data_IF_116254010081
#
_entry.id   IF_116254010081
#
_cell.length_a   1.000
_cell.length_b   1.000
_cell.length_c   1.000
_cell.angle_alpha   90.00
_cell.angle_beta   90.00
_cell.angle_gamma   90.00
#
_symmetry.space_group_name_H-M   'P 1'
#
loop_
_entity.id
_entity.type
_entity.pdbx_description
1 polymer ?
#
# COMPACT_ATOMS: atom_id res chain seq x y z
N UNK A 1 -37.81 -1.36 -16.08
CA UNK A 1 -36.63 -0.94 -16.40
C UNK A 1 -35.95 -2.31 -15.81
N UNK A 2 -35.03 -2.36 -17.05
CA UNK A 2 -34.12 -3.40 -16.35
C UNK A 2 -33.14 -3.60 -15.65
N UNK A 3 -33.37 -4.08 -14.41
CA UNK A 3 -32.60 -4.34 -12.92
C UNK A 3 -31.02 -4.06 -13.45
N UNK A 4 -30.26 -3.11 -13.11
CA UNK A 4 -29.08 -3.11 -13.03
C UNK A 4 -28.18 -4.47 -12.43
N UNK A 5 -27.17 -4.89 -13.27
CA UNK A 5 -26.45 -5.88 -12.37
C UNK A 5 -25.20 -5.53 -12.01
N UNK A 6 -25.06 -6.35 -11.02
CA UNK A 6 -23.43 -5.86 -10.18
C UNK A 6 -23.08 -7.30 -9.82
N UNK A 7 -21.95 -7.51 -10.29
CA UNK A 7 -21.34 -8.78 -9.55
C UNK A 7 -19.83 -8.85 -8.99
N UNK A 8 -20.18 -8.93 -7.65
CA UNK A 8 -18.70 -9.30 -6.73
C UNK A 8 -17.84 -10.45 -7.07
N UNK A 9 -16.30 -10.42 -7.44
CA UNK A 9 -15.26 -10.87 -7.28
C UNK A 9 -15.09 -11.88 -6.08
N UNK A 10 -15.60 -11.51 -5.07
CA UNK A 10 -14.89 -12.12 -3.44
C UNK A 10 -16.20 -11.97 -2.88
N UNK A 11 -16.35 -13.20 -1.89
CA UNK A 11 -17.38 -13.45 -1.01
C UNK A 11 -17.71 -12.80 0.03
N UNK A 12 -18.21 -11.48 0.65
CA UNK A 12 -18.13 -10.39 1.43
C UNK A 12 -19.00 -11.47 2.77
N UNK A 13 -19.35 -11.90 2.94
CA UNK A 13 -19.86 -13.13 3.77
C UNK A 13 -21.48 -12.59 4.14
N UNK A 14 -21.48 -11.76 5.90
CA UNK A 14 -22.72 -10.81 6.04
C UNK A 14 -22.81 -9.61 5.12
N UNK A 15 -21.80 -9.48 4.89
CA UNK A 15 -22.02 -7.45 4.11
C UNK A 15 -22.41 -7.99 2.70
N UNK A 16 -22.85 -9.51 2.50
CA UNK A 16 -23.89 -9.49 1.22
C UNK A 16 -25.23 -9.40 1.51
N UNK A 17 -25.33 -9.82 2.38
CA UNK A 17 -27.07 -9.54 2.59
C UNK A 17 -27.37 -8.05 3.48
N UNK A 18 -26.27 -7.45 4.06
CA UNK A 18 -26.87 -5.49 4.30
C UNK A 18 -26.65 -5.05 2.67
N UNK A 19 -25.69 -5.78 1.93
CA UNK A 19 -25.80 -4.77 0.41
C UNK A 19 -27.02 -4.81 -0.34
N UNK A 20 -27.54 -5.72 -0.31
CA UNK A 20 -28.97 -6.92 -1.11
C UNK A 20 -29.98 -5.97 -0.16
N UNK A 21 -30.11 -5.89 0.87
CA UNK A 21 -31.28 -5.27 1.90
C UNK A 21 -31.05 -3.13 1.77
N UNK A 22 -30.17 -2.83 1.29
CA UNK A 22 -29.68 -1.53 1.46
C UNK A 22 -29.82 -1.47 -0.07
N UNK A 23 -29.62 -2.14 -0.87
CA UNK A 23 -30.46 -1.83 -2.59
C UNK A 23 -31.25 -2.73 -3.37
N UNK A 24 -32.17 -2.88 -2.76
CA UNK A 24 -33.09 -3.79 -3.38
C UNK A 24 -33.70 -4.00 -4.60
N UNK A 25 -33.65 -2.93 -5.51
CA UNK A 25 -33.89 -2.52 -6.61
C UNK A 25 -32.57 -2.81 -7.56
N UNK A 26 -31.22 -3.20 -7.04
CA UNK A 26 -30.16 -3.86 -7.69
C UNK A 26 -29.95 -5.14 -7.72
N UNK A 27 -29.64 -6.01 -8.54
CA UNK A 27 -29.23 -7.42 -8.73
C UNK A 27 -27.92 -7.50 -8.64
N UNK A 28 -27.34 -8.39 -7.23
CA UNK A 28 -26.03 -8.46 -6.63
C UNK A 28 -25.77 -9.88 -7.44
N UNK A 29 -24.46 -10.36 -7.82
CA UNK A 29 -24.23 -11.49 -7.53
C UNK A 29 -22.81 -11.95 -7.26
N UNK A 30 -22.51 -13.05 -6.33
CA UNK A 30 -21.41 -13.26 -5.32
C UNK A 30 -20.45 -14.40 -6.14
N UNK A 31 -19.78 -13.67 -7.08
CA UNK A 31 -18.73 -15.17 -7.32
C UNK A 31 -16.98 -15.54 -6.75
N UNK A 32 -16.20 -16.64 -6.41
CA UNK A 32 -14.88 -16.37 -5.86
C UNK A 32 -13.96 -16.20 -7.14
N UNK A 33 -14.71 -16.29 -8.10
CA UNK A 33 -13.43 -16.14 -9.13
C UNK A 33 -13.70 -15.63 -10.47
N UNK A 34 -13.68 -14.70 -11.24
CA UNK A 34 -13.97 -14.39 -12.57
C UNK A 34 -14.39 -15.40 -13.50
N UNK A 35 -13.46 -16.43 -13.59
CA UNK A 35 -13.92 -17.87 -13.87
C UNK A 35 -15.23 -18.27 -14.35
N UNK A 36 -15.40 -18.02 -12.79
CA UNK A 36 -17.06 -18.61 -12.33
C UNK A 36 -17.95 -17.80 -12.79
N UNK A 37 -18.02 -16.61 -13.48
CA UNK A 37 -19.08 -15.97 -14.16
C UNK A 37 -19.81 -16.33 -14.81
N UNK A 38 -21.09 -17.04 -15.27
CA UNK A 38 -21.83 -17.24 -16.56
C UNK A 38 -21.53 -16.21 -17.89
N UNK A 39 -21.51 -16.76 -19.46
CA UNK A 39 -21.64 -15.90 -19.92
C UNK A 39 -22.67 -14.98 -20.00
N UNK A 40 -23.61 -15.36 -20.26
CA UNK A 40 -25.19 -14.44 -20.26
C UNK A 40 -25.19 -13.06 -19.22
N UNK A 41 -24.10 -13.94 -17.85
CA UNK A 41 -24.64 -12.79 -16.89
C UNK A 41 -22.72 -11.67 -17.11
N UNK A 42 -22.42 -12.12 -18.07
CA UNK A 42 -21.25 -11.20 -18.44
C UNK A 42 -21.77 -10.12 -19.35
N UNK A 43 -22.80 -10.49 -20.42
CA UNK A 43 -22.96 -9.53 -21.48
C UNK A 43 -24.15 -8.95 -20.63
N UNK A 44 -24.59 -8.49 -19.70
CA UNK A 44 -25.27 -7.69 -18.81
C UNK A 44 -24.77 -6.67 -17.11
N UNK A 45 -23.31 -7.46 -17.36
CA UNK A 45 -22.85 -7.04 -16.19
C UNK A 45 -22.24 -5.57 -16.03
N UNK A 46 -23.04 -4.82 -15.77
CA UNK A 46 -23.24 -2.94 -15.37
C UNK A 46 -21.63 -2.50 -13.99
N UNK A 47 -21.79 -3.41 -13.36
CA UNK A 47 -20.43 -3.07 -12.34
C UNK A 47 -20.01 -4.01 -11.54
N UNK A 48 -18.41 -3.96 -11.84
CA UNK A 48 -17.55 -5.05 -11.28
C UNK A 48 -17.28 -4.75 -9.78
N UNK A 49 -17.27 -5.48 -8.75
CA UNK A 49 -16.71 -5.61 -7.52
C UNK A 49 -15.38 -6.60 -7.09
N UNK A 50 -14.62 -5.77 -6.42
CA UNK A 50 -13.57 -6.75 -6.39
C UNK A 50 -11.98 -6.70 -6.72
N UNK A 51 -11.77 -8.03 -6.18
CA UNK A 51 -10.15 -8.21 -6.78
C UNK A 51 -9.92 -9.65 -7.29
N UNK A 52 -9.62 -9.69 -8.84
CA UNK A 52 -9.40 -11.65 -9.22
C UNK A 52 -8.20 -11.28 -10.31
N UNK A 53 -7.18 -11.83 -10.39
CA UNK A 53 -6.19 -12.07 -11.35
C UNK A 53 -6.78 -12.29 -12.77
N UNK A 54 -7.96 -12.32 -12.97
CA UNK A 54 -9.41 -13.26 -14.02
C UNK A 54 -9.36 -11.69 -14.66
N UNK A 55 -9.33 -11.10 -14.29
CA UNK A 55 -10.27 -9.73 -14.66
C UNK A 55 -9.14 -8.97 -15.50
N UNK A 56 -8.79 -10.05 -16.87
CA UNK A 56 -8.02 -9.40 -17.64
C UNK A 56 -8.52 -8.84 -19.43
N UNK A 57 -7.79 -8.68 -19.97
CA UNK A 57 -8.45 -8.19 -20.95
C UNK A 57 -9.25 -8.94 -22.19
N UNK A 58 -9.46 -10.25 -21.62
CA UNK A 58 -10.52 -11.01 -22.14
C UNK A 58 -11.90 -10.97 -21.85
N UNK A 59 -11.95 -11.00 -20.65
CA UNK A 59 -12.58 -10.70 -19.53
C UNK A 59 -13.87 -9.41 -19.64
N UNK A 60 -12.65 -8.52 -20.08
CA UNK A 60 -13.33 -6.70 -20.02
C UNK A 60 -14.22 -6.97 -21.38
N UNK A 61 -13.42 -7.45 -22.24
CA UNK A 61 -14.14 -7.62 -23.89
C UNK A 61 -15.67 -8.36 -24.06
N UNK A 62 -15.43 -9.35 -22.48
CA UNK A 62 -16.03 -10.12 -22.85
C UNK A 62 -17.84 -9.51 -22.00
N UNK A 63 -17.56 -7.95 -21.14
CA UNK A 63 -18.18 -8.00 -20.38
C UNK A 63 -18.88 -6.40 -21.38
N UNK A 64 -19.55 -6.41 -22.34
CA UNK A 64 -19.81 -5.40 -23.03
C UNK A 64 -20.61 -4.15 -22.67
N UNK A 65 -21.39 -4.30 -21.87
CA UNK A 65 -21.78 -3.08 -20.38
C UNK A 65 -21.56 -2.87 -19.83
N UNK A 66 -20.13 -3.47 -19.42
CA UNK A 66 -19.20 -2.97 -18.41
C UNK A 66 -18.73 -1.40 -17.96
N UNK A 67 -19.43 -0.38 -16.88
CA UNK A 67 -19.19 1.12 -16.91
C UNK A 67 -18.48 1.27 -16.08
N UNK A 68 -18.48 0.63 -14.59
CA UNK A 68 -17.86 0.69 -13.75
C UNK A 68 -17.16 -0.65 -12.68
N UNK A 69 -15.67 -0.47 -12.83
CA UNK A 69 -14.56 -1.60 -11.72
C UNK A 69 -14.35 -0.50 -10.40
N UNK A 70 -15.29 -1.09 -9.39
CA UNK A 70 -14.41 -1.22 -7.66
C UNK A 70 -13.43 -2.03 -7.20
N UNK A 71 -12.07 -1.61 -7.30
CA UNK A 71 -11.30 -2.42 -7.33
C UNK A 71 -10.82 -2.32 -6.13
N UNK A 72 -10.96 -3.81 -5.06
CA UNK A 72 -10.69 -3.90 -4.08
C UNK A 72 -9.26 -4.40 -3.74
N UNK A 73 -8.68 -3.50 -4.39
CA UNK A 73 -6.88 -3.16 -4.27
C UNK A 73 -6.58 -1.56 -4.20
N UNK A 74 -5.56 -1.19 -3.82
CA UNK A 74 -4.92 -0.19 -4.24
C UNK A 74 -4.31 -0.06 -5.60
N UNK A 75 -3.25 -0.99 -5.67
CA UNK A 75 -2.57 -1.04 -7.01
C UNK A 75 -3.27 -1.56 -7.97
N UNK A 76 -3.78 -0.69 -9.14
CA UNK A 76 -4.39 -1.33 -10.51
C UNK A 76 -3.38 -1.54 -11.37
N UNK A 77 -2.06 -2.33 -11.47
CA UNK A 77 -0.67 -2.27 -12.48
C UNK A 77 -1.38 -3.54 -12.96
N UNK A 78 -2.22 -5.02 -12.66
CA UNK A 78 -2.47 -5.72 -12.86
C UNK A 78 -3.69 -6.10 -13.57
N UNK A 79 -4.85 -4.64 -13.67
CA UNK A 79 -5.34 -4.54 -15.07
C UNK A 79 -5.16 -3.90 -16.20
N UNK A 80 -6.05 -4.09 -17.46
CA UNK A 80 -5.34 -3.69 -18.39
C UNK A 80 -6.05 -2.33 -18.86
N UNK A 81 -4.71 -1.55 -18.44
CA UNK A 81 -5.70 0.10 -17.97
C UNK A 81 -5.88 0.74 -19.37
N UNK A 82 -5.28 0.11 -20.84
CA UNK A 82 -5.60 0.46 -21.85
C UNK A 82 -7.30 0.39 -22.31
N UNK A 83 -7.39 -0.58 -22.17
CA UNK A 83 -8.89 -1.28 -22.81
C UNK A 83 -9.96 -0.43 -21.52
N UNK A 84 -9.40 -0.96 -20.53
CA UNK A 84 -10.50 0.33 -19.26
C UNK A 84 -10.65 1.54 -20.14
N UNK A 85 -9.64 2.22 -20.52
CA UNK A 85 -9.36 3.73 -20.70
C UNK A 85 -10.32 3.96 -22.08
N UNK A 86 -9.96 3.03 -22.99
CA UNK A 86 -10.68 2.29 -24.62
C UNK A 86 -12.00 2.86 -24.52
N UNK A 87 -12.71 2.09 -23.69
CA UNK A 87 -14.12 1.86 -23.28
C UNK A 87 -14.66 2.45 -22.07
N UNK A 88 -13.84 3.95 -21.82
CA UNK A 88 -14.71 4.79 -21.03
C UNK A 88 -15.04 4.39 -19.80
N UNK A 89 -14.29 3.08 -19.47
CA UNK A 89 -14.96 2.66 -17.89
C UNK A 89 -14.63 3.33 -16.74
N UNK A 90 -15.48 3.44 -16.03
CA UNK A 90 -14.72 3.96 -14.32
C UNK A 90 -14.19 2.85 -13.76
N UNK A 91 -12.96 3.75 -12.87
CA UNK A 91 -12.38 2.70 -12.18
C UNK A 91 -12.06 3.40 -10.83
N UNK A 92 -12.17 2.67 -9.88
CA UNK A 92 -12.11 3.05 -8.59
C UNK A 92 -11.21 1.90 -7.71
N UNK A 93 -10.59 2.54 -6.83
CA UNK A 93 -9.47 1.90 -6.20
C UNK A 93 -9.65 1.70 -4.61
N UNK A 94 -9.28 1.09 -3.86
CA UNK A 94 -9.31 0.96 -2.32
C UNK A 94 -7.99 2.00 -1.10
N UNK A 95 -7.63 3.04 -2.10
CA UNK A 95 -6.20 3.78 -2.02
C UNK A 95 -7.07 4.62 -0.32
N UNK A 96 -5.88 4.57 0.46
CA UNK A 96 -6.18 5.37 1.57
C UNK A 96 -7.35 4.57 2.54
N UNK A 97 -7.60 2.99 2.49
CA UNK A 97 -8.51 2.37 3.37
C UNK A 97 -7.50 1.23 4.26
N UNK A 98 -6.52 1.16 3.61
CA UNK A 98 -5.46 0.41 4.15
C UNK A 98 -4.75 1.20 5.03
N UNK A 99 -4.62 2.58 4.94
CA UNK A 99 -3.20 3.04 5.46
C UNK A 99 -2.94 3.68 6.86
N UNK A 100 -4.42 3.27 7.74
CA UNK A 100 -4.64 3.27 9.08
C UNK A 100 -3.58 1.98 9.75
N UNK A 101 -4.18 0.59 8.99
CA UNK A 101 -3.24 -0.88 9.53
C UNK A 101 -2.14 -0.32 9.28
N UNK A 102 -1.76 0.16 7.94
CA UNK A 102 -0.24 0.20 7.36
C UNK A 102 0.39 1.06 8.42
N UNK A 103 0.00 2.39 8.32
CA UNK A 103 0.92 2.91 9.49
C UNK A 103 1.13 2.95 10.91
N UNK A 104 -0.04 2.01 11.09
CA UNK A 104 0.19 1.14 12.95
C UNK A 104 1.32 0.18 12.55
N UNK A 105 1.55 -0.66 11.89
CA UNK A 105 2.65 -1.59 11.26
C UNK A 105 4.18 -0.68 11.29
N UNK A 106 3.95 0.73 10.64
CA UNK A 106 5.06 1.43 10.21
C UNK A 106 5.58 1.89 11.95
N UNK A 107 4.66 2.57 12.98
CA UNK A 107 5.20 2.68 14.34
C UNK A 107 5.33 1.29 14.46
N UNK A 108 4.84 0.47 15.05
CA UNK A 108 5.56 -0.63 15.83
C UNK A 108 6.95 -1.23 14.91
N UNK A 109 7.42 -0.96 13.68
CA UNK A 109 8.41 -1.50 13.12
C UNK A 109 9.66 -0.57 14.19
N UNK A 110 9.09 1.32 13.95
CA UNK A 110 10.11 2.15 14.97
C UNK A 110 10.27 1.77 16.29
N UNK A 111 8.95 1.38 16.93
CA UNK A 111 9.31 1.01 18.22
C UNK A 111 9.52 -0.31 18.87
N UNK A 112 9.66 -1.09 17.93
CA UNK A 112 10.46 -2.27 18.05
C UNK A 112 12.18 -2.23 18.09
N UNK A 113 12.67 -1.59 16.82
CA UNK A 113 13.45 -1.12 16.99
C UNK A 113 14.37 -0.46 17.76
N UNK A 114 13.48 0.83 17.95
CA UNK A 114 13.80 1.98 18.90
C UNK A 114 14.15 2.02 20.70
N UNK A 115 12.90 0.59 20.97
CA UNK A 115 12.77 0.10 22.54
C UNK A 115 13.54 -1.57 22.52
N UNK A 116 14.82 -1.98 21.61
CA UNK A 116 15.09 -3.19 21.45
C UNK A 116 14.56 -4.44 21.38
N UNK A 117 13.16 -4.30 21.28
CA UNK A 117 11.97 -5.45 21.33
C UNK A 117 12.18 -6.79 20.97
N UNK A 118 12.39 -6.81 19.89
CA UNK A 118 13.41 -8.20 19.24
C UNK A 118 13.93 -8.36 19.94
N UNK A 119 15.70 -7.72 20.32
CA UNK A 119 16.62 -8.21 21.29
C UNK A 119 15.85 -8.57 22.37
N UNK A 120 14.82 -8.03 23.20
CA UNK A 120 14.45 -8.45 24.19
C UNK A 120 14.16 -9.98 24.09
N UNK A 121 12.64 -10.51 22.77
CA UNK A 121 12.43 -11.91 22.42
C UNK A 121 13.50 -12.48 22.48
N UNK A 122 14.50 -12.64 21.60
CA UNK A 122 15.65 -13.17 21.60
C UNK A 122 16.28 -13.30 22.49
N UNK A 123 16.70 -12.53 23.60
CA UNK A 123 17.25 -12.77 24.85
C UNK A 123 16.54 -13.74 25.70
N UNK A 124 15.10 -13.66 25.66
CA UNK A 124 13.58 -14.35 26.32
C UNK A 124 13.96 -16.07 25.79
N UNK A 125 14.21 -15.97 24.37
CA UNK A 125 14.90 -17.40 23.88
C UNK A 125 15.67 -18.30 24.29
N UNK A 126 16.18 -17.25 24.64
CA UNK A 126 17.93 -17.70 24.85
C UNK A 126 18.10 -18.11 26.41
N UNK A 127 16.96 -17.21 27.49
CA UNK A 127 17.24 -17.32 28.73
C UNK A 127 18.27 -15.77 29.49
N UNK A 128 18.19 -15.23 28.38
CA UNK A 128 19.42 -13.84 28.76
C UNK A 128 18.93 -13.08 29.40
N UNK A 129 18.67 -12.79 30.56
CA UNK A 129 18.68 -11.59 31.43
C UNK A 129 19.87 -10.33 31.25
N UNK A 130 19.16 -9.52 30.61
CA UNK A 130 20.18 -7.92 30.13
C UNK A 130 19.42 -6.96 30.59
N UNK A 131 19.92 -7.06 31.63
CA UNK A 131 19.18 -5.54 32.67
C UNK A 131 20.22 -4.21 31.77
N UNK A 132 21.08 -4.14 30.97
CA UNK A 132 21.74 -3.25 30.64
C UNK A 132 21.31 -2.68 29.22
N UNK A 133 20.47 -3.57 28.26
CA UNK A 133 20.17 -3.28 27.24
C UNK A 133 19.02 -2.23 27.38
N UNK A 134 19.82 -1.13 26.14
CA UNK A 134 18.93 0.13 26.49
C UNK A 134 18.20 0.46 25.13
N UNK A 135 17.23 1.33 25.05
CA UNK A 135 16.45 1.53 24.82
C UNK A 135 16.53 3.30 24.20
N UNK A 136 15.99 3.77 23.09
CA UNK A 136 16.28 5.05 22.79
C UNK A 136 15.12 6.01 22.51
N UNK A 137 14.56 6.77 22.71
CA UNK A 137 13.62 7.80 22.82
C UNK A 137 13.07 8.16 21.07
N UNK A 138 12.38 8.33 20.93
CA UNK A 138 11.75 9.12 19.54
C UNK A 138 12.14 10.49 19.07
N UNK A 139 11.96 11.33 20.45
CA UNK A 139 12.17 13.12 20.52
C UNK A 139 13.60 13.19 19.73
N UNK A 140 13.30 14.37 19.44
CA UNK A 140 14.72 14.49 18.74
C UNK A 140 14.72 14.13 17.21
N UNK A 141 14.19 13.08 16.97
CA UNK A 141 15.03 11.88 15.84
C UNK A 141 13.83 12.82 14.23
N UNK A 142 14.56 12.54 13.24
CA UNK A 142 14.48 12.86 11.48
C UNK A 142 13.90 12.12 10.85
N UNK A 143 12.64 12.03 10.90
CA UNK A 143 11.80 11.42 10.12
C UNK A 143 12.04 11.73 8.32
N UNK A 144 12.46 10.87 7.58
CA UNK A 144 12.36 11.19 5.97
C UNK A 144 11.07 10.22 5.55
N UNK A 145 10.01 10.73 4.81
CA UNK A 145 8.79 9.75 4.59
C UNK A 145 9.10 9.86 2.68
N UNK A 146 8.95 8.97 2.16
CA UNK A 146 9.43 9.03 -0.02
C UNK A 146 7.44 8.84 0.22
N UNK A 147 7.05 9.75 -0.41
CA UNK A 147 5.73 9.93 -0.59
C UNK A 147 4.91 10.80 0.95
N UNK A 148 3.65 11.20 0.00
CA UNK A 148 3.50 12.09 0.65
C UNK A 148 1.67 12.00 0.63
N UNK A 149 1.51 10.89 0.25
CA UNK A 149 0.17 10.50 0.01
C UNK A 149 -0.59 10.19 1.23
N UNK A 150 -2.02 9.59 0.86
CA UNK A 150 -3.15 8.88 1.90
C UNK A 150 -2.60 8.70 3.33
N UNK A 151 -1.15 7.08 3.22
CA UNK A 151 -0.36 6.60 4.05
C UNK A 151 0.73 7.39 4.54
N UNK A 152 1.27 8.28 4.06
CA UNK A 152 2.44 9.34 4.55
C UNK A 152 1.59 10.07 5.84
N UNK A 153 0.82 10.33 4.75
CA UNK A 153 -0.13 11.61 6.44
C UNK A 153 -0.65 10.88 7.04
N UNK A 154 -1.08 9.67 7.26
CA UNK A 154 -1.45 8.71 8.43
C UNK A 154 -0.77 8.34 8.96
N UNK A 155 0.95 8.08 8.57
CA UNK A 155 1.62 7.57 9.59
C UNK A 155 2.25 9.01 10.37
N UNK A 156 2.67 10.27 9.58
CA UNK A 156 2.80 11.59 10.49
C UNK A 156 1.81 12.02 11.22
N UNK A 157 0.35 11.37 11.16
CA UNK A 157 -0.41 11.62 12.30
C UNK A 157 -0.19 10.65 13.52
N UNK A 158 0.55 9.47 13.11
CA UNK A 158 0.64 8.33 14.51
C UNK A 158 1.94 8.92 15.11
N UNK A 159 3.01 9.26 14.37
CA UNK A 159 4.08 9.60 14.64
C UNK A 159 4.42 11.20 15.71
N UNK A 160 3.70 12.15 15.02
CA UNK A 160 3.59 13.61 15.71
C UNK A 160 3.79 13.70 17.25
N UNK A 161 2.74 13.14 17.92
CA UNK A 161 2.96 12.56 19.59
C UNK A 161 4.43 12.59 19.85
N UNK A 162 5.36 11.93 19.56
CA UNK A 162 6.57 11.28 19.76
C UNK A 162 7.59 12.57 19.48
N UNK A 163 7.26 13.55 19.26
CA UNK A 163 8.33 15.14 18.65
C UNK A 163 9.16 14.71 17.79
N UNK A 164 8.96 14.34 16.80
CA UNK A 164 9.92 13.78 15.69
C UNK A 164 9.75 15.08 14.64
N UNK A 165 10.52 15.53 13.87
CA UNK A 165 10.77 16.25 12.97
C UNK A 165 10.29 15.61 11.59
N UNK A 166 9.64 15.91 10.52
CA UNK A 166 8.94 14.48 9.56
C UNK A 166 9.25 15.63 8.69
N UNK A 167 10.12 15.09 7.37
CA UNK A 167 9.89 15.49 6.37
C UNK A 167 9.48 14.60 4.95
N UNK A 168 8.68 15.36 4.39
CA UNK A 168 8.17 14.67 3.12
C UNK A 168 8.92 14.86 1.92
N UNK A 169 9.24 13.89 0.92
CA UNK A 169 9.69 14.23 -0.63
C UNK A 169 8.24 13.68 -1.10
N UNK A 170 8.09 14.42 -2.18
CA UNK A 170 6.92 14.28 -3.39
C UNK A 170 7.22 14.66 -4.58
N UNK A 171 6.99 14.43 -5.76
CA UNK A 171 6.65 14.87 -7.25
C UNK A 171 7.40 16.36 -6.77
N UNK A 172 5.54 16.83 -6.32
CA UNK A 172 5.15 18.33 -6.30
C UNK A 172 5.86 19.48 -5.30
N UNK A 173 6.25 18.78 -4.41
CA UNK A 173 6.40 19.63 -3.06
C UNK A 173 5.72 20.53 -2.18
N UNK A 174 4.13 20.05 -2.43
CA UNK A 174 3.18 20.65 -2.21
C UNK A 174 2.99 20.21 -0.58
N UNK A 175 2.60 21.31 -0.04
CA UNK A 175 2.36 21.30 1.86
C UNK A 175 1.47 20.32 2.08
N UNK A 176 1.69 19.47 2.85
CA UNK A 176 0.06 18.62 3.63
C UNK A 176 0.25 18.61 4.95
N UNK A 177 -0.34 18.98 5.96
CA UNK A 177 -0.88 18.83 7.08
C UNK A 177 0.43 17.62 7.98
N UNK A 178 0.92 18.12 9.19
CA UNK A 178 2.18 17.43 10.02
C UNK A 178 3.15 17.30 9.59
N UNK A 179 3.55 17.66 8.51
CA UNK A 179 4.84 17.50 8.06
C UNK A 179 5.31 18.58 8.26
N UNK A 180 6.87 18.85 8.86
CA UNK A 180 7.07 19.93 8.71
C UNK A 180 7.59 20.36 7.71
N UNK A 181 8.64 20.23 6.65
CA UNK A 181 8.45 20.46 5.34
C UNK A 181 8.21 19.15 4.66
N UNK A 182 7.94 19.37 3.54
CA UNK A 182 7.94 18.54 2.31
C UNK A 182 8.79 19.19 0.69
N UNK A 183 9.72 18.48 0.33
CA UNK A 183 10.67 19.11 -0.76
C UNK A 183 10.10 17.96 -1.96
N UNK A 184 10.89 18.09 -3.28
CA UNK A 184 10.84 17.64 -4.19
C UNK A 184 11.71 16.20 -4.31
N UNK A 185 11.68 15.92 -5.48
CA UNK A 185 12.29 14.35 -5.36
C UNK A 185 13.97 14.83 -6.12
N UNK A 186 14.04 16.42 -6.53
CA UNK A 186 15.30 16.82 -6.71
C UNK A 186 16.38 16.69 -5.59
N UNK A 187 15.81 17.46 -4.43
CA UNK A 187 16.14 17.70 -2.94
C UNK A 187 16.74 16.04 -2.46
N UNK A 188 16.43 14.78 -2.54
CA UNK A 188 16.20 13.57 -1.93
C UNK A 188 17.36 13.84 -1.50
N UNK A 189 18.72 13.78 -1.98
CA UNK A 189 19.59 13.15 -1.56
C UNK A 189 20.57 14.81 -0.27
N UNK A 190 19.91 15.76 -0.43
CA UNK A 190 20.22 16.63 0.54
C UNK A 190 19.67 16.46 2.07
N UNK A 191 18.59 15.29 2.13
CA UNK A 191 18.27 15.21 2.89
C UNK A 191 18.53 13.54 4.06
N UNK A 192 18.94 12.80 3.07
CA UNK A 192 19.32 11.42 3.54
C UNK A 192 20.34 11.11 4.20
N UNK A 193 21.04 12.28 4.20
CA UNK A 193 22.40 12.38 5.32
C UNK A 193 21.82 12.77 6.61
N UNK A 194 20.96 13.16 7.27
CA UNK A 194 19.93 14.26 8.12
C UNK A 194 19.54 13.42 8.43
N UNK A 195 18.38 12.16 7.99
CA UNK A 195 17.23 11.26 8.46
C UNK A 195 17.83 10.20 9.43
N UNK A 196 17.05 10.08 10.26
CA UNK A 196 17.29 8.86 11.24
C UNK A 196 16.38 7.84 11.04
N UNK A 197 15.57 8.01 10.39
CA UNK A 197 14.46 7.01 9.95
C UNK A 197 13.98 7.07 8.22
N UNK A 198 13.90 6.36 7.57
CA UNK A 198 13.60 6.80 6.19
C UNK A 198 12.35 5.85 6.04
N UNK A 199 11.52 6.27 5.74
CA UNK A 199 10.15 4.94 5.54
C UNK A 199 9.58 5.74 3.88
N UNK A 200 9.63 4.29 2.94
CA UNK A 200 8.94 4.47 1.55
C UNK A 200 7.69 3.96 1.60
N UNK A 201 7.01 5.21 1.39
CA UNK A 201 5.33 4.87 1.38
C UNK A 201 5.25 4.94 -0.60
N UNK A 202 6.13 5.05 -1.42
CA UNK A 202 5.82 5.38 -2.58
C UNK A 202 5.06 4.41 -3.59
N UNK A 203 4.22 4.43 -4.11
CA UNK A 203 4.07 3.70 -5.34
C UNK A 203 4.32 3.37 -6.40
N UNK A 204 4.15 2.12 -7.57
CA UNK A 204 5.73 1.97 -8.24
C UNK A 204 4.99 2.75 -9.44
N UNK A 205 5.95 2.97 -10.03
CA UNK A 205 5.91 4.48 -11.53
C UNK A 205 6.65 4.31 -12.14
N UNK A 206 7.01 4.71 -13.56
CA UNK A 206 7.98 4.67 -14.11
C UNK A 206 9.34 5.34 -13.38
N UNK A 207 8.51 6.40 -12.37
CA UNK A 207 9.74 7.74 -11.61
C UNK A 207 10.36 6.74 -10.33
N UNK A 208 9.47 5.99 -10.13
CA UNK A 208 9.86 5.31 -8.79
C UNK A 208 10.52 4.41 -9.03
N UNK A 209 10.25 3.15 -9.88
CA UNK A 209 11.19 2.43 -10.45
C UNK A 209 12.81 2.41 -10.04
N UNK A 210 13.26 1.28 -9.31
CA UNK A 210 14.48 1.43 -8.75
C UNK A 210 15.03 3.24 -8.81
N UNK A 211 14.18 4.29 -7.64
CA UNK A 211 14.70 5.68 -7.49
C UNK A 211 15.88 5.28 -6.52
N UNK A 212 15.75 4.31 -5.46
CA UNK A 212 17.28 4.79 -4.89
C UNK A 212 17.98 3.48 -5.01
N UNK A 213 19.22 3.91 -5.25
CA UNK A 213 20.45 3.46 -5.81
C UNK A 213 21.09 2.96 -4.30
N UNK A 214 22.49 2.59 -4.92
CA UNK A 214 23.22 2.02 -3.72
C UNK A 214 24.14 3.65 -3.21
N UNK A 215 23.87 4.75 -4.36
CA UNK A 215 24.57 5.73 -4.03
C UNK A 215 23.84 6.93 -2.99
N UNK A 216 22.29 6.84 -2.75
CA UNK A 216 21.87 7.14 -1.44
C UNK A 216 21.86 6.65 -0.77
N UNK A 217 22.41 4.94 -0.79
CA UNK A 217 22.41 4.46 0.93
C UNK A 217 23.87 4.91 1.32
N UNK A 218 24.78 5.16 0.68
CA UNK A 218 26.22 5.69 0.88
C UNK A 218 25.75 6.97 1.08
N UNK A 219 25.39 7.82 0.72
CA UNK A 219 24.67 9.25 1.51
C UNK A 219 23.81 9.37 2.83
N UNK A 220 22.99 8.19 2.73
CA UNK A 220 22.35 8.23 4.08
C UNK A 220 23.15 7.82 5.65
N UNK A 221 23.09 8.25 6.43
CA UNK A 221 23.40 7.95 7.79
C UNK A 221 23.61 6.39 8.30
N UNK A 222 24.35 5.80 8.82
CA UNK A 222 25.30 4.41 8.80
C UNK A 222 24.15 3.92 10.09
N UNK A 223 23.35 4.59 11.11
CA UNK A 223 22.25 4.40 12.18
C UNK A 223 21.31 4.66 11.14
N UNK A 224 21.33 4.61 10.55
CA UNK A 224 19.47 4.97 9.68
C UNK A 224 19.24 3.99 9.84
N UNK A 225 17.06 3.97 9.91
CA UNK A 225 16.26 3.17 9.85
C UNK A 225 15.64 2.75 8.74
N UNK A 226 15.56 2.26 7.67
CA UNK A 226 14.78 2.22 6.32
C UNK A 226 13.83 1.31 6.74
N UNK A 227 12.22 1.83 6.83
CA UNK A 227 11.22 0.80 6.29
C UNK A 227 10.46 1.07 4.88
N UNK A 228 10.51 0.24 4.47
CA UNK A 228 9.86 -0.40 3.16
C UNK A 228 8.32 -0.81 2.88
N UNK A 229 7.17 -0.30 3.43
CA UNK A 229 5.62 -0.65 2.61
C UNK A 229 5.37 -0.30 1.79
N UNK A 230 5.84 0.25 1.17
CA UNK A 230 5.21 1.08 -0.64
C UNK A 230 5.65 -0.24 -1.49
N UNK A 231 6.61 -0.36 -2.48
CA UNK A 231 6.99 -1.46 -3.35
C UNK A 231 8.43 -1.92 -3.17
N UNK A 232 8.62 -3.00 -3.05
CA UNK A 232 9.67 -3.52 -3.20
C UNK A 232 11.06 -2.93 -4.56
N UNK A 233 10.32 -2.55 -5.78
CA UNK A 233 10.93 -1.96 -6.73
C UNK A 233 11.44 -0.50 -6.77
N UNK A 234 11.58 -0.33 -5.57
CA UNK A 234 12.18 1.54 -5.04
C UNK A 234 13.56 1.40 -5.70
N UNK A 235 13.80 -0.30 -5.00
CA UNK A 235 15.27 -0.34 -4.81
C UNK A 235 15.40 -1.59 -5.99
N UNK A 236 16.81 -1.93 -6.63
CA UNK A 236 17.11 -3.42 -6.83
C UNK A 236 17.81 -4.08 -5.79
N UNK A 237 16.98 -5.28 -6.07
CA UNK A 237 17.07 -6.50 -4.66
C UNK A 237 18.64 -6.93 -4.49
N UNK A 238 19.74 -6.66 -5.49
CA UNK A 238 21.08 -6.91 -5.23
C UNK A 238 21.62 -5.72 -4.59
N UNK A 239 21.28 -4.66 -5.15
CA UNK A 239 21.84 -3.71 -4.12
C UNK A 239 21.68 -3.04 -2.86
N UNK A 240 20.29 -3.50 -2.34
CA UNK A 240 19.77 -3.68 -1.23
C UNK A 240 20.08 -4.63 -0.22
N UNK A 241 20.60 -5.74 -0.88
CA UNK A 241 21.36 -7.11 -0.14
C UNK A 241 22.84 -6.57 -0.15
N UNK A 242 23.60 -5.71 -0.83
CA UNK A 242 24.66 -5.65 -0.90
C UNK A 242 24.82 -4.64 0.31
N UNK A 243 24.08 -3.38 0.18
CA UNK A 243 24.11 -2.18 1.03
C UNK A 243 23.80 -2.61 2.60
N UNK A 244 22.86 -4.31 2.78
CA UNK A 244 22.93 -4.80 4.32
C UNK A 244 24.16 -4.99 4.99
N UNK A 245 24.68 -6.24 3.81
CA UNK A 245 25.66 -6.56 3.63
C UNK A 245 27.07 -6.10 4.55
N UNK A 246 27.02 -4.86 4.04
CA UNK A 246 27.95 -3.90 4.26
C UNK A 246 27.80 -2.62 5.59
N UNK A 247 26.55 -3.18 6.01
CA UNK A 247 26.37 -1.78 7.50
C UNK A 247 26.09 -0.69 6.86
N UNK A 248 26.09 -0.24 5.35
CA UNK A 248 25.89 0.93 5.12
C UNK A 248 24.21 1.72 5.91
N UNK A 249 23.46 1.20 6.35
CA UNK A 249 22.48 1.38 7.40
C UNK A 249 22.27 0.41 8.14
N UNK A 250 21.85 0.75 9.85
CA UNK A 250 21.71 0.39 11.17
C UNK A 250 20.33 -0.96 10.65
N UNK A 251 19.74 -1.00 10.03
CA UNK A 251 18.81 -1.65 10.14
C UNK A 251 17.74 -1.30 8.60
N UNK A 252 17.06 -2.24 7.59
CA UNK A 252 15.86 -2.48 7.44
C UNK A 252 14.71 -3.01 7.63
N UNK A 253 13.43 -2.40 8.00
CA UNK A 253 12.44 -3.30 8.28
C UNK A 253 11.68 -3.64 6.60
N UNK A 254 11.17 -4.46 5.97
CA UNK A 254 10.82 -4.99 4.64
C UNK A 254 9.61 -5.61 4.68
N UNK A 255 8.44 -5.07 4.44
CA UNK A 255 7.13 -5.59 3.98
C UNK A 255 7.03 -6.34 2.74
N UNK A 256 7.81 -5.57 1.88
CA UNK A 256 7.41 -5.73 0.06
C UNK A 256 9.28 -6.00 -0.80
N UNK A 257 8.67 -7.05 -1.72
CA UNK A 257 10.23 -7.33 -1.89
C UNK A 257 10.12 -6.92 -3.87
N UNK A 258 11.23 -7.10 -4.45
CA UNK A 258 11.17 -6.81 -5.70
C UNK A 258 10.52 -8.15 -6.54
N UNK A 259 10.92 -9.19 -5.93
CA UNK A 259 10.10 -10.36 -6.75
C UNK A 259 8.90 -10.96 -5.23
N UNK A 260 8.04 -11.21 -5.02
CA UNK A 260 7.30 -11.70 -4.57
C UNK A 260 6.33 -13.04 -5.18
N UNK A 261 6.22 -14.19 -4.60
CA UNK A 261 6.87 -14.35 -3.44
C UNK A 261 7.79 -14.36 -2.87
N UNK A 262 8.97 -13.46 -1.81
CA UNK A 262 10.27 -14.11 -1.86
C UNK A 262 10.80 -15.34 -1.46
N UNK A 263 11.98 -15.63 -2.09
CA UNK A 263 11.91 -17.09 -2.56
C UNK A 263 12.97 -17.36 -1.38
N UNK A 264 12.80 -18.43 -0.88
CA UNK A 264 13.09 -19.24 0.94
C UNK A 264 14.47 -19.35 1.21
N UNK A 265 15.58 -19.39 -0.26
CA UNK A 265 16.78 -19.15 -0.69
C UNK A 265 17.31 -17.55 -0.16
N UNK A 266 16.62 -16.69 -0.48
CA UNK A 266 16.63 -15.35 -0.34
C UNK A 266 18.05 -14.95 0.92
N UNK A 267 19.16 -14.15 -0.02
CA UNK A 267 19.85 -13.89 1.28
C UNK A 267 19.22 -12.80 2.09
N UNK A 268 18.22 -12.01 2.18
CA UNK A 268 18.17 -11.30 2.82
C UNK A 268 17.29 -12.24 4.36
N UNK A 269 16.87 -13.17 4.55
CA UNK A 269 16.51 -13.88 5.35
C UNK A 269 18.05 -14.49 6.14
N UNK A 270 19.30 -14.20 5.86
CA UNK A 270 20.38 -14.45 6.65
C UNK A 270 21.00 -13.18 7.03
N UNK A 271 20.50 -12.14 7.16
CA UNK A 271 20.97 -11.00 7.06
C UNK A 271 20.45 -10.74 8.71
N UNK A 272 21.58 -10.30 9.78
CA UNK A 272 21.37 -10.19 11.39
C UNK A 272 20.08 -8.52 11.28
N UNK A 273 20.20 -7.67 10.34
CA UNK A 273 20.44 -6.64 10.10
C UNK A 273 18.71 -5.83 9.24
N UNK A 274 18.10 -7.26 9.19
CA UNK A 274 16.86 -6.69 8.42
C UNK A 274 15.46 -7.62 9.09
N UNK A 275 14.42 -6.82 8.84
CA UNK A 275 13.39 -7.49 9.56
C UNK A 275 12.29 -7.84 8.61
N UNK A 276 12.11 -8.96 7.90
CA UNK A 276 10.95 -9.39 7.17
C UNK A 276 9.47 -9.66 7.86
N UNK A 277 8.17 -8.81 6.79
CA UNK A 277 7.51 -9.02 6.97
C UNK A 277 6.39 -9.73 4.98
N UNK A 278 6.00 -10.15 5.20
CA UNK A 278 5.60 -11.16 3.93
C UNK A 278 4.00 -10.09 3.37
N UNK A 279 4.25 -9.02 3.12
CA UNK A 279 3.04 -8.26 2.47
C UNK A 279 2.05 -8.29 2.98
N UNK A 280 1.94 -8.01 4.25
CA UNK A 280 1.29 -8.09 5.27
C UNK A 280 0.68 -7.01 5.91
N UNK A 281 1.50 -6.04 5.76
CA UNK A 281 1.15 -4.77 6.06
C UNK A 281 -0.17 -3.97 6.15
N UNK A 282 -0.64 -4.34 4.83
CA UNK A 282 -2.27 -4.01 4.57
C UNK A 282 -3.26 -4.87 5.22
N UNK A 283 -2.84 -6.11 5.91
CA UNK A 283 -3.81 -7.13 5.68
C UNK A 283 -4.63 -6.83 7.48
N UNK A 284 -5.92 -6.04 6.90
CA UNK A 284 -6.85 -5.48 8.25
C UNK A 284 -8.30 -6.74 8.00
N UNK A 285 -8.68 -7.36 8.81
CA UNK A 285 -9.71 -8.31 8.90
C UNK A 285 -11.33 -7.38 9.08
N UNK A 286 -11.44 -5.93 8.86
CA UNK A 286 -12.27 -5.10 8.93
C UNK A 286 -11.74 -4.38 6.99
N UNK A 287 -11.08 -4.62 6.09
CA UNK A 287 -11.01 -3.97 4.70
C UNK A 287 -11.96 -4.09 3.96
N UNK A 288 -12.94 -5.64 3.86
CA UNK A 288 -13.63 -5.91 3.17
C UNK A 288 -15.09 -5.07 3.64
N UNK A 289 -15.20 -4.71 5.29
CA UNK A 289 -16.32 -4.10 5.26
C UNK A 289 -16.36 -2.41 5.14
N UNK A 290 -14.61 -1.91 5.51
CA UNK A 290 -13.91 -0.61 4.19
C UNK A 290 -14.39 -0.24 3.36
N UNK A 291 -14.02 -1.42 2.16
CA UNK A 291 -13.83 -0.71 0.89
C UNK A 291 -15.52 -0.90 0.79
N UNK A 292 -16.46 -1.70 1.19
CA UNK A 292 -17.67 -2.21 0.60
C UNK A 292 -18.45 -0.96 1.37
N UNK A 293 -18.28 -0.39 2.53
CA UNK A 293 -19.00 1.36 2.46
C UNK A 293 -18.41 1.98 1.34
N UNK A 294 -16.88 2.24 1.21
CA UNK A 294 -16.91 2.93 0.05
C UNK A 294 -17.18 2.85 -1.20
N UNK A 295 -17.46 1.89 -1.10
CA UNK A 295 -18.14 1.10 -2.39
C UNK A 295 -19.89 1.78 -2.34
N UNK A 296 -20.71 1.31 -1.57
CA UNK A 296 -21.76 2.36 -1.18
C UNK A 296 -22.06 3.75 -1.21
N UNK A 297 -20.91 4.26 -0.66
CA UNK A 297 -20.63 5.96 -0.91
C UNK A 297 -20.55 6.20 -2.86
N UNK A 298 -20.12 5.49 -3.47
CA UNK A 298 -19.79 5.82 -4.56
C UNK A 298 -21.23 5.15 -5.42
N UNK A 299 -21.38 4.09 -5.13
CA UNK A 299 -22.91 3.32 -5.60
C UNK A 299 -23.71 4.69 -5.64
N UNK A 300 -23.87 5.53 -4.86
CA UNK A 300 -25.33 6.43 -4.58
C UNK A 300 -24.76 7.62 -5.24
N UNK A 301 -23.33 8.02 -5.47
CA UNK A 301 -23.11 8.84 -6.34
C UNK A 301 -23.31 8.41 -8.07
N UNK A 302 -23.42 6.92 -8.47
CA UNK A 302 -23.27 6.70 -9.58
C UNK A 302 -24.64 6.34 -9.93
N UNK A 303 -25.03 6.25 -9.45
CA UNK A 303 -26.79 5.86 -9.48
C UNK A 303 -27.91 7.58 -9.38
N UNK A 304 -27.12 8.39 -9.01
CA UNK A 304 -27.49 9.82 -8.82
C UNK A 304 -27.35 10.67 -10.48
N UNK A 305 -25.36 10.52 -10.19
CA UNK A 305 -24.92 11.39 -11.24
C UNK A 305 -24.61 10.60 -12.39
N UNK A 306 -24.60 9.36 -12.22
CA UNK A 306 -23.86 8.54 -13.67
C UNK A 306 -22.37 8.84 -13.39
N UNK A 307 -21.69 8.95 -12.69
CA UNK A 307 -20.52 9.40 -12.11
C UNK A 307 -20.05 8.49 -10.73
N UNK A 308 -18.75 8.93 -10.85
CA UNK A 308 -18.37 8.15 -9.41
C UNK A 308 -16.85 9.33 -9.01
N UNK A 309 -16.81 9.84 -8.56
CA UNK A 309 -15.71 10.62 -8.13
C UNK A 309 -14.26 10.28 -6.85
N UNK A 310 -14.66 9.89 -5.34
CA UNK A 310 -14.01 8.88 -4.53
C UNK A 310 -13.45 8.43 -5.03
N UNK A 311 -12.05 8.05 -4.74
CA UNK A 311 -10.65 7.08 -5.60
C UNK A 311 -10.71 6.83 -6.71
N UNK A 312 -11.65 8.19 -7.52
CA UNK A 312 -11.37 7.52 -9.07
C UNK A 312 -10.17 7.49 -9.47
N UNK A 313 -9.56 6.75 -10.01
CA UNK A 313 -8.44 6.38 -10.56
C UNK A 313 -8.16 6.88 -12.03
N UNK A 314 -6.89 7.79 -12.18
CA UNK A 314 -6.54 8.43 -13.39
C UNK A 314 -5.76 7.38 -14.24
N UNK A 315 -6.68 7.26 -15.34
CA UNK A 315 -5.95 5.83 -16.04
C UNK A 315 -4.72 6.64 -16.72
N UNK A 316 -4.72 7.75 -17.11
CA UNK A 316 -3.73 7.95 -17.52
C UNK A 316 -1.76 8.13 -16.71
N UNK A 317 -2.25 8.51 -15.44
CA UNK A 317 -1.08 8.14 -14.32
C UNK A 317 -0.87 6.31 -13.66
N UNK A 318 -2.11 6.00 -14.05
CA UNK A 318 -2.32 4.77 -13.62
C UNK A 318 -2.17 4.16 -11.80
N UNK A 319 -2.99 5.39 -11.18
CA UNK A 319 -3.44 5.86 -9.68
C UNK A 319 -4.34 6.37 -9.39
#
# INVERSE_FOLDING_TARGET
VKSMKIVSLKRLGEIETSLINNYPDLEFYFFKNAVDIPTELKDELEILIGYDSGVDKNFINACPNLKWISWYATGVNNLPLDVIKERNIILTNTRGIQAKQVSEFVLSFILDDYKKMRTSYVNQVNKVYDSKLTGKRLSDEKVLILGTGSLAQQTVKLLKPFELEIIGISKSGHHKDGFDNIYTIEDLESHLNKADIIINTLPETQETYHLLSERHFKIMNDKCLFINVGRGTIIEEKILIKVLSHNLIRHAYLDVFENEPLDANNELYKLDNVTITAHITGNDKNIKSDATKLFERNLDDFLNKNDVIENRVDLYKGY
#
